data_IF_400395602404
#
_entry.id   IF_400395602404
#
_cell.length_a   1.000
_cell.length_b   1.000
_cell.length_c   1.000
_cell.angle_alpha   90.00
_cell.angle_beta   90.00
_cell.angle_gamma   90.00
#
_symmetry.space_group_name_H-M   'P 1'
#
loop_
_entity.id
_entity.type
_entity.pdbx_description
1 polymer ?
#
# COMPACT_ATOMS: atom_id res chain seq x y z
N UNK A 1 8.51 16.94 -30.15
CA UNK A 1 6.90 16.10 -28.82
C UNK A 1 7.75 14.57 -28.60
N UNK A 2 8.53 14.04 -29.49
CA UNK A 2 8.89 12.94 -29.07
C UNK A 2 10.33 13.24 -27.81
N UNK A 3 11.20 14.35 -28.29
CA UNK A 3 12.10 14.65 -27.28
C UNK A 3 11.74 14.81 -26.00
N UNK A 4 10.63 15.49 -25.83
CA UNK A 4 10.01 16.11 -24.37
C UNK A 4 10.16 14.73 -23.95
N UNK A 5 9.59 13.19 -24.42
CA UNK A 5 8.72 12.24 -24.09
C UNK A 5 10.40 11.79 -23.05
N UNK A 6 11.54 11.31 -24.17
CA UNK A 6 12.63 10.88 -24.24
C UNK A 6 13.18 11.30 -23.02
N UNK A 7 13.46 12.65 -22.68
CA UNK A 7 14.06 13.42 -21.38
C UNK A 7 13.53 13.13 -20.25
N UNK A 8 11.95 13.17 -20.18
CA UNK A 8 11.13 12.92 -19.02
C UNK A 8 11.48 11.24 -18.55
N UNK A 9 11.37 10.48 -19.68
CA UNK A 9 11.80 9.13 -19.31
C UNK A 9 13.53 8.61 -18.57
N UNK A 10 14.38 9.46 -19.37
CA UNK A 10 15.86 10.11 -18.74
C UNK A 10 15.42 10.69 -17.48
N UNK A 11 14.75 11.39 -17.14
CA UNK A 11 14.59 11.76 -15.86
C UNK A 11 14.12 10.71 -14.73
N UNK A 12 13.03 10.47 -14.72
CA UNK A 12 12.52 9.54 -14.25
C UNK A 12 13.62 7.88 -13.91
N UNK A 13 14.19 7.32 -14.85
CA UNK A 13 15.17 6.83 -14.82
C UNK A 13 16.20 6.96 -13.98
N UNK A 14 16.96 7.93 -13.39
CA UNK A 14 17.89 8.49 -12.72
C UNK A 14 17.22 8.53 -11.11
N UNK A 15 15.63 9.21 -11.30
CA UNK A 15 15.58 8.97 -9.71
C UNK A 15 14.63 7.72 -9.58
N UNK A 16 14.76 6.59 -9.87
CA UNK A 16 14.73 5.09 -9.92
C UNK A 16 15.85 4.37 -9.33
N UNK A 17 17.20 5.05 -9.94
CA UNK A 17 19.00 4.87 -9.48
C UNK A 17 18.93 4.91 -8.33
N UNK A 18 18.42 6.38 -7.97
CA UNK A 18 18.84 6.99 -6.64
C UNK A 18 17.63 6.57 -5.28
N UNK A 19 16.56 6.09 -5.82
CA UNK A 19 15.72 5.58 -4.88
C UNK A 19 16.35 4.02 -4.33
N UNK A 20 16.09 4.61 -2.66
CA UNK A 20 16.87 3.42 -1.80
C UNK A 20 15.87 2.23 -2.21
N UNK A 21 16.33 1.37 -2.52
CA UNK A 21 15.35 -0.33 -2.43
C UNK A 21 15.38 -0.68 -0.66
N UNK A 22 14.01 -0.84 -0.43
CA UNK A 22 13.99 -1.48 0.75
C UNK A 22 14.42 -2.70 0.98
N UNK A 23 15.12 -2.38 2.21
CA UNK A 23 15.96 -3.95 3.06
C UNK A 23 14.48 -5.05 3.18
N UNK A 24 14.50 -5.96 3.03
CA UNK A 24 13.55 -7.07 3.71
C UNK A 24 13.61 -6.58 5.22
N UNK A 25 13.85 -6.83 5.69
CA UNK A 25 13.76 -6.07 7.31
C UNK A 25 12.30 -5.17 7.38
N UNK A 26 12.66 -3.74 6.77
CA UNK A 26 12.02 -2.97 6.40
C UNK A 26 10.70 -3.22 6.11
N UNK A 27 10.57 -4.31 4.76
CA UNK A 27 9.76 -4.56 4.31
C UNK A 27 8.87 -5.10 5.52
N UNK A 28 9.20 -6.20 5.97
CA UNK A 28 8.43 -7.06 6.62
C UNK A 28 7.94 -6.43 7.89
N UNK A 29 8.49 -5.00 8.19
CA UNK A 29 7.95 -4.15 9.45
C UNK A 29 7.15 -3.54 8.47
N UNK A 30 6.90 -2.96 7.55
CA UNK A 30 5.88 -2.07 7.01
C UNK A 30 4.60 -3.15 6.95
N UNK A 31 4.94 -3.96 6.33
CA UNK A 31 3.81 -5.33 5.84
C UNK A 31 3.27 -5.71 7.09
N UNK A 32 4.22 -6.20 8.45
CA UNK A 32 3.37 -5.99 9.60
C UNK A 32 2.12 -5.22 10.01
N UNK A 33 2.74 -4.07 10.65
CA UNK A 33 1.80 -2.89 10.61
C UNK A 33 0.85 -2.73 10.15
N UNK A 34 1.01 -2.83 8.60
CA UNK A 34 0.02 -2.24 7.38
C UNK A 34 -1.57 -3.66 7.57
N UNK A 35 -0.93 -4.93 7.93
CA UNK A 35 -1.76 -5.92 8.17
C UNK A 35 -3.04 -5.98 9.90
N UNK A 36 -1.75 -5.22 10.59
CA UNK A 36 -2.25 -5.04 11.35
C UNK A 36 -3.30 -4.10 11.61
N UNK A 37 -3.26 -2.71 10.73
CA UNK A 37 -3.87 -1.64 10.43
C UNK A 37 -5.30 -2.14 9.50
N UNK A 38 -5.31 -2.74 8.57
CA UNK A 38 -5.93 -3.24 7.68
C UNK A 38 -7.15 -4.58 8.73
N UNK A 39 -6.45 -5.58 9.27
CA UNK A 39 -7.18 -6.45 10.56
C UNK A 39 -8.20 -5.82 11.57
N UNK A 40 -7.80 -4.98 11.89
CA UNK A 40 -8.06 -4.09 13.06
C UNK A 40 -9.77 -3.61 12.32
N UNK A 41 -9.64 -2.84 11.32
CA UNK A 41 -10.64 -1.81 10.00
C UNK A 41 -11.50 -3.27 9.84
N UNK A 42 -10.74 -4.11 9.33
CA UNK A 42 -11.83 -4.95 8.38
C UNK A 42 -11.96 -5.80 9.67
N UNK A 43 -11.98 -6.27 10.66
CA UNK A 43 -12.89 -6.79 11.66
C UNK A 43 -13.59 -5.60 12.56
N UNK A 44 -13.29 -4.53 12.45
CA UNK A 44 -14.66 -3.88 13.17
C UNK A 44 -15.62 -3.27 12.38
N UNK A 45 -14.96 -3.40 10.78
CA UNK A 45 -16.66 -3.51 9.80
C UNK A 45 -16.99 -4.59 9.69
N UNK A 46 -16.51 -6.01 10.20
CA UNK A 46 -16.64 -7.26 10.17
C UNK A 46 -18.16 -7.65 11.18
N UNK A 47 -17.71 -6.80 12.65
CA UNK A 47 -18.64 -6.98 13.66
C UNK A 47 -19.82 -6.09 13.46
N UNK A 48 -19.54 -4.96 12.56
CA UNK A 48 -20.41 -4.11 12.23
C UNK A 48 -21.81 -4.65 11.41
N UNK A 49 -20.91 -5.47 10.59
CA UNK A 49 -21.90 -6.10 9.56
C UNK A 49 -22.50 -7.28 10.31
N UNK A 50 -21.76 -8.51 10.93
CA UNK A 50 -21.96 -9.40 11.50
C UNK A 50 -23.35 -9.06 12.64
N UNK A 51 -23.48 -7.65 13.11
CA UNK A 51 -24.47 -7.50 14.15
C UNK A 51 -25.59 -7.15 13.18
N UNK A 52 -25.19 -6.18 12.09
CA UNK A 52 -26.44 -5.73 11.70
C UNK A 52 -27.19 -7.19 10.75
N UNK A 53 -26.35 -8.33 10.34
CA UNK A 53 -26.97 -9.62 9.49
C UNK A 53 -28.24 -10.14 11.12
N UNK A 54 -27.47 -9.62 12.00
CA UNK A 54 -28.26 -10.69 13.28
C UNK A 54 -29.62 -9.99 13.39
N UNK A 55 -29.63 -8.60 13.62
CA UNK A 55 -30.93 -7.86 14.08
C UNK A 55 -31.59 -7.94 12.86
N UNK A 56 -30.96 -7.92 11.79
CA UNK A 56 -31.76 -7.75 10.51
C UNK A 56 -32.60 -8.96 10.01
N UNK A 57 -32.47 -10.20 10.07
CA UNK A 57 -32.25 -11.56 10.03
C UNK A 57 -33.37 -12.07 11.31
#
# INVERSE_FOLDING_TARGET
MITKIKEALASYKRVLIIARKPDKEELIKTAKICLIGIGLIGFIGFIIYSLSILFLA
#
